data_IF_139795117563
#
_entry.id   IF_139795117563
#
_cell.length_a   1.000
_cell.length_b   1.000
_cell.length_c   1.000
_cell.angle_alpha   90.00
_cell.angle_beta   90.00
_cell.angle_gamma   90.00
#
_symmetry.space_group_name_H-M   'P 1'
#
loop_
_entity.id
_entity.type
_entity.pdbx_description
1 polymer ?
#
# COMPACT_ATOMS: atom_id res chain seq x y z
N UNK A 1 -52.17 38.54 0.65
CA UNK A 1 -51.21 37.85 0.89
C UNK A 1 -50.98 36.36 1.30
N UNK A 2 -52.10 35.36 1.68
CA UNK A 2 -51.82 34.04 1.33
C UNK A 2 -52.07 33.10 -0.12
N UNK A 3 -52.51 34.09 -0.99
CA UNK A 3 -52.84 33.36 -2.70
C UNK A 3 -51.51 32.81 -3.11
N UNK A 4 -50.01 33.99 -2.60
CA UNK A 4 -48.72 33.59 -3.01
C UNK A 4 -47.90 32.02 -3.04
N UNK A 5 -48.82 31.79 -1.61
CA UNK A 5 -47.79 30.28 -1.31
C UNK A 5 -48.48 29.14 -1.58
N UNK A 6 -49.98 29.32 -2.42
CA UNK A 6 -50.73 28.11 -2.69
C UNK A 6 -49.58 27.48 -4.24
N UNK A 7 -49.51 28.53 -5.25
CA UNK A 7 -48.80 28.50 -6.70
C UNK A 7 -47.36 28.37 -5.97
N UNK A 8 -46.59 28.47 -4.74
CA UNK A 8 -45.29 27.42 -4.52
C UNK A 8 -45.20 26.14 -4.58
N UNK A 9 -46.47 25.39 -4.38
CA UNK A 9 -46.74 24.08 -3.51
C UNK A 9 -46.73 23.64 -4.90
N UNK A 10 -46.92 23.81 -6.00
CA UNK A 10 -47.79 23.27 -7.05
C UNK A 10 -46.49 23.20 -7.73
N UNK A 11 -45.27 23.22 -7.77
CA UNK A 11 -43.80 23.39 -8.94
C UNK A 11 -42.98 22.39 -7.92
N UNK A 12 -43.56 21.49 -7.21
CA UNK A 12 -42.42 20.85 -6.25
C UNK A 12 -43.35 19.37 -7.06
N UNK A 13 -42.89 19.26 -8.13
CA UNK A 13 -42.29 18.23 -8.90
C UNK A 13 -41.21 17.14 -8.39
N UNK A 14 -42.33 16.34 -7.74
CA UNK A 14 -41.56 14.72 -7.33
C UNK A 14 -40.73 14.10 -8.02
N UNK A 15 -39.92 13.30 -7.27
CA UNK A 15 -38.82 12.10 -8.32
C UNK A 15 -39.40 11.29 -8.70
N UNK A 16 -40.02 11.04 -9.82
CA UNK A 16 -40.40 9.46 -9.86
C UNK A 16 -39.33 8.22 -9.51
N UNK A 17 -40.17 6.72 -8.99
CA UNK A 17 -39.65 5.87 -8.88
C UNK A 17 -38.89 5.35 -10.03
N UNK A 18 -39.34 5.45 -11.06
CA UNK A 18 -38.96 5.07 -12.11
C UNK A 18 -37.43 5.29 -12.54
N UNK A 19 -37.21 7.07 -12.60
CA UNK A 19 -36.38 7.55 -13.11
C UNK A 19 -35.24 7.28 -11.93
N UNK A 20 -35.13 7.04 -10.51
CA UNK A 20 -34.55 6.19 -9.37
C UNK A 20 -33.68 5.30 -10.24
N UNK A 21 -35.14 4.37 -10.67
CA UNK A 21 -34.34 2.52 -10.94
C UNK A 21 -33.64 3.06 -12.04
N UNK A 22 -34.27 3.62 -13.01
CA UNK A 22 -32.97 4.16 -14.24
C UNK A 22 -31.39 4.69 -13.99
N UNK A 23 -31.56 5.51 -12.84
CA UNK A 23 -29.97 5.85 -12.37
C UNK A 23 -29.68 4.54 -11.71
N UNK A 24 -29.96 3.68 -10.52
CA UNK A 24 -29.40 3.05 -10.41
C UNK A 24 -28.89 1.63 -11.26
N UNK A 25 -29.84 1.39 -12.07
CA UNK A 25 -29.52 0.56 -13.54
C UNK A 25 -28.19 0.98 -14.23
N UNK A 26 -28.18 2.55 -14.48
CA UNK A 26 -26.79 2.50 -14.99
C UNK A 26 -25.57 2.65 -14.00
N UNK A 27 -25.70 2.80 -12.99
CA UNK A 27 -24.81 3.24 -11.82
C UNK A 27 -24.28 2.00 -11.86
N UNK A 28 -25.03 0.71 -11.81
CA UNK A 28 -24.55 -0.70 -11.28
C UNK A 28 -23.96 -1.35 -12.32
N UNK A 29 -24.26 -1.28 -13.69
CA UNK A 29 -23.78 -1.37 -15.06
C UNK A 29 -22.19 -0.54 -14.62
N UNK A 30 -21.90 1.00 -14.91
CA UNK A 30 -20.58 0.96 -14.38
C UNK A 30 -19.65 0.49 -13.24
N UNK A 31 -20.77 0.20 -12.50
CA UNK A 31 -19.78 -0.09 -11.07
C UNK A 31 -19.46 -1.59 -11.28
N UNK A 32 -20.28 -2.13 -12.02
CA UNK A 32 -20.01 -4.04 -12.78
C UNK A 32 -18.49 -4.16 -13.17
N UNK A 33 -18.48 -2.84 -14.07
CA UNK A 33 -17.18 -2.93 -15.11
C UNK A 33 -15.73 -2.27 -14.06
N UNK A 34 -16.10 -1.06 -13.65
CA UNK A 34 -14.96 -0.35 -12.70
C UNK A 34 -14.42 -1.18 -11.32
N UNK A 35 -15.18 -1.55 -11.14
CA UNK A 35 -14.76 -2.41 -9.90
C UNK A 35 -13.76 -3.08 -9.37
N UNK A 36 -13.75 -4.59 -10.33
CA UNK A 36 -12.37 -5.53 -10.57
C UNK A 36 -11.14 -4.55 -11.12
N UNK A 37 -11.37 -3.33 -12.05
CA UNK A 37 -10.40 -3.06 -12.17
C UNK A 37 -9.70 -2.06 -11.60
N UNK A 38 -10.58 -1.28 -10.57
CA UNK A 38 -10.15 -0.35 -9.26
C UNK A 38 -9.43 -1.01 -7.98
N UNK A 39 -10.07 -2.80 -8.15
CA UNK A 39 -9.11 -3.70 -6.89
C UNK A 39 -8.02 -3.77 -7.19
N UNK A 40 -7.35 -4.24 -8.85
CA UNK A 40 -6.23 -4.57 -9.14
C UNK A 40 -4.92 -3.42 -9.35
N UNK A 41 -5.65 -2.25 -9.37
CA UNK A 41 -4.96 -1.03 -9.49
C UNK A 41 -4.31 -0.80 -8.26
N UNK A 42 -5.74 -0.99 -7.05
CA UNK A 42 -5.21 -0.32 -5.90
C UNK A 42 -4.47 -1.80 -5.64
N UNK A 43 -4.32 -2.89 -5.67
CA UNK A 43 -3.33 -3.92 -4.99
C UNK A 43 -2.16 -3.39 -5.76
N UNK A 44 -1.96 -3.05 -7.06
CA UNK A 44 -0.59 -2.55 -7.80
C UNK A 44 -0.30 -1.63 -7.17
N UNK A 45 -1.08 -0.62 -6.66
CA UNK A 45 -0.23 0.86 -5.93
C UNK A 45 0.15 0.20 -4.86
N UNK A 46 -0.98 -0.49 -3.73
CA UNK A 46 -0.01 -1.09 -2.53
C UNK A 46 1.22 -1.78 -2.46
N UNK A 47 1.45 -2.70 -3.54
CA UNK A 47 2.74 -3.62 -3.68
C UNK A 47 3.74 -2.67 -4.23
N UNK A 48 3.55 -1.27 -5.29
CA UNK A 48 4.22 -0.29 -5.34
C UNK A 48 4.96 0.73 -3.95
N UNK A 49 4.17 0.40 -3.16
CA UNK A 49 3.92 1.04 -1.51
C UNK A 49 5.27 0.24 -0.86
N UNK A 50 5.04 -1.09 -0.90
CA UNK A 50 5.47 -1.80 -0.43
C UNK A 50 7.05 -1.84 -0.87
N UNK A 51 7.33 -2.11 -2.22
CA UNK A 51 9.05 -2.01 -2.49
C UNK A 51 9.42 -0.43 -2.50
N UNK A 52 8.85 0.57 -2.27
CA UNK A 52 9.46 1.69 -2.02
C UNK A 52 9.55 1.95 -0.42
N UNK A 53 9.10 1.23 0.18
CA UNK A 53 8.92 1.62 1.92
C UNK A 53 10.16 0.54 1.88
N UNK A 54 10.68 -1.23 1.41
CA UNK A 54 12.13 -1.64 1.68
C UNK A 54 13.05 -0.79 0.66
N UNK A 55 12.86 0.24 -0.48
CA UNK A 55 14.10 1.07 -0.54
C UNK A 55 14.24 2.04 0.47
N UNK A 56 13.34 2.87 1.06
CA UNK A 56 13.63 3.77 1.91
C UNK A 56 14.11 3.34 2.90
N UNK A 57 13.79 1.67 3.62
CA UNK A 57 14.41 1.32 4.69
C UNK A 57 16.06 0.74 4.70
N UNK A 58 15.85 0.63 2.86
CA UNK A 58 17.47 0.75 2.69
C UNK A 58 18.64 1.82 2.94
N UNK A 59 18.23 3.00 2.75
CA UNK A 59 18.69 4.08 2.89
C UNK A 59 19.02 4.19 4.66
N UNK A 60 17.89 4.25 5.31
CA UNK A 60 18.42 4.28 6.47
C UNK A 60 19.09 2.98 7.20
N UNK A 61 18.81 2.15 6.63
CA UNK A 61 20.09 1.12 7.34
C UNK A 61 20.95 1.05 7.03
N UNK A 62 21.62 1.91 5.61
CA UNK A 62 22.81 2.29 5.09
C UNK A 62 23.80 3.68 5.87
N UNK A 63 22.52 4.25 6.48
CA UNK A 63 22.74 5.50 7.41
C UNK A 63 23.28 5.25 8.16
N UNK A 64 22.73 3.97 9.07
CA UNK A 64 23.01 3.31 10.42
C UNK A 64 24.54 2.77 10.27
N UNK A 65 24.78 2.16 9.35
CA UNK A 65 26.48 1.67 8.95
C UNK A 65 27.34 2.49 9.05
N UNK A 66 27.23 4.10 8.40
CA UNK A 66 27.96 5.03 8.34
C UNK A 66 28.34 5.54 9.72
N UNK A 67 27.48 4.88 11.28
CA UNK A 67 27.93 5.53 12.47
C UNK A 67 28.44 4.35 13.11
N UNK A 68 28.44 3.28 12.90
CA UNK A 68 28.73 2.01 13.30
C UNK A 68 29.48 0.78 12.78
N UNK A 69 29.90 1.53 11.46
CA UNK A 69 30.60 0.35 10.74
C UNK A 69 30.59 -0.83 10.79
N UNK A 70 29.11 -1.28 11.24
CA UNK A 70 28.35 -2.72 11.49
C UNK A 70 27.10 -2.57 11.38
N UNK A 71 26.02 -3.48 10.74
CA UNK A 71 24.89 -3.68 10.21
C UNK A 71 24.16 -4.12 11.65
N UNK A 72 25.28 -5.01 12.31
CA UNK A 72 24.40 -6.26 13.69
C UNK A 72 23.44 -5.16 14.45
N UNK A 73 23.68 -4.17 14.72
CA UNK A 73 22.96 -3.36 15.23
C UNK A 73 21.95 -2.15 14.77
N UNK A 74 21.55 -3.07 13.64
CA UNK A 74 20.47 -1.88 12.45
C UNK A 74 19.72 -2.55 12.48
N UNK A 75 19.09 -3.10 13.44
CA UNK A 75 17.55 -4.28 12.88
C UNK A 75 16.28 -3.70 13.96
N UNK A 76 16.73 -2.63 14.41
CA UNK A 76 15.60 -2.15 15.48
C UNK A 76 15.22 -0.74 14.99
N UNK A 77 13.92 -0.19 15.37
CA UNK A 77 13.77 1.21 15.69
C UNK A 77 14.37 2.00 16.02
N UNK A 78 14.71 1.69 17.66
CA UNK A 78 15.54 2.03 18.38
C UNK A 78 17.55 2.84 18.04
N UNK A 79 17.48 1.79 16.90
CA UNK A 79 19.24 1.73 16.42
C UNK A 79 19.08 2.98 15.31
N UNK A 80 17.81 2.13 14.42
CA UNK A 80 17.63 2.48 12.98
C UNK A 80 17.17 4.48 12.66
N UNK A 81 16.79 4.48 14.10
CA UNK A 81 15.91 6.04 14.72
C UNK A 81 14.93 5.90 13.67
N UNK A 82 13.78 7.29 13.71
CA UNK A 82 12.72 7.71 13.11
C UNK A 82 12.24 7.46 11.56
N UNK A 83 12.17 6.46 11.14
CA UNK A 83 12.13 6.10 9.79
C UNK A 83 10.14 6.55 8.98
N UNK A 84 9.66 6.78 9.77
CA UNK A 84 8.45 7.39 9.26
C UNK A 84 7.70 6.25 8.67
N UNK A 85 8.07 5.18 8.98
CA UNK A 85 7.66 3.89 8.49
C UNK A 85 7.11 3.12 10.02
N UNK A 86 6.23 2.33 9.50
CA UNK A 86 5.04 1.40 9.95
C UNK A 86 6.38 0.19 10.13
N UNK A 87 7.01 -0.02 11.40
CA UNK A 87 7.83 -0.96 11.54
C UNK A 87 7.17 -2.49 11.94
N UNK A 88 7.34 -3.24 11.46
CA UNK A 88 6.26 -5.03 11.78
C UNK A 88 6.49 -5.77 10.76
N UNK A 89 6.27 -7.14 10.87
CA UNK A 89 6.12 -8.09 10.01
C UNK A 89 5.11 -8.46 9.38
N UNK A 90 3.77 -7.47 9.66
CA UNK A 90 2.17 -7.50 8.95
C UNK A 90 1.92 -6.92 7.87
N UNK A 91 1.03 -6.76 7.04
CA UNK A 91 0.60 -6.26 6.07
C UNK A 91 0.72 -4.88 6.13
N UNK A 92 1.22 -4.31 5.06
CA UNK A 92 1.73 -2.64 5.45
C UNK A 92 2.70 -2.02 6.37
N UNK A 93 3.73 -2.89 6.34
CA UNK A 93 4.74 -3.10 7.85
C UNK A 93 6.26 -3.17 6.92
N UNK A 94 6.97 -2.63 7.44
CA UNK A 94 8.68 -3.15 7.07
C UNK A 94 9.30 -3.44 8.26
N UNK A 95 9.91 -4.06 7.91
CA UNK A 95 11.26 -4.61 8.90
C UNK A 95 12.45 -5.00 8.58
N UNK A 96 13.67 -4.96 9.10
CA UNK A 96 14.94 -5.59 9.01
C UNK A 96 14.67 -7.40 9.64
N UNK A 97 14.88 -7.82 9.04
CA UNK A 97 14.46 -9.19 9.04
C UNK A 97 15.94 -10.17 9.73
N UNK A 98 17.18 -9.64 8.98
CA UNK A 98 18.46 -9.97 9.87
C UNK A 98 19.60 -9.29 9.31
N UNK A 99 20.19 -8.74 10.39
CA UNK A 99 21.47 -7.97 10.04
C UNK A 99 22.35 -8.89 10.85
N UNK A 100 23.97 -8.72 9.93
CA UNK A 100 24.65 -8.91 10.65
C UNK A 100 26.06 -7.53 10.32
N UNK A 101 27.28 -7.59 10.40
CA UNK A 101 28.79 -6.93 10.19
C UNK A 101 28.72 -6.28 8.94
N UNK A 102 28.42 -7.21 7.65
CA UNK A 102 28.40 -6.97 6.29
C UNK A 102 27.45 -6.86 5.75
N UNK A 103 25.78 -7.38 5.83
CA UNK A 103 24.88 -8.14 5.56
C UNK A 103 23.44 -7.24 6.63
N UNK A 104 22.43 -7.66 5.36
CA UNK A 104 21.33 -7.34 6.10
C UNK A 104 20.04 -7.79 5.33
N UNK A 105 18.86 -8.07 5.68
CA UNK A 105 17.88 -8.40 4.98
C UNK A 105 16.74 -7.57 5.02
N UNK A 106 16.05 -6.75 4.81
CA UNK A 106 14.80 -5.95 4.55
C UNK A 106 13.44 -6.93 3.67
N UNK A 107 12.44 -6.76 4.73
CA UNK A 107 11.28 -7.67 4.49
C UNK A 107 10.20 -5.99 4.15
N UNK A 108 9.44 -5.63 3.29
CA UNK A 108 8.11 -4.97 3.18
C UNK A 108 7.04 -5.94 2.49
N UNK A 109 6.44 -5.58 3.66
CA UNK A 109 4.78 -6.62 3.22
C UNK A 109 3.58 -5.75 3.09
N UNK A 110 3.59 -5.73 1.74
CA UNK A 110 2.26 -5.06 0.93
C UNK A 110 1.12 -5.48 2.22
N UNK A 111 0.16 -4.08 1.91
CA UNK A 111 -1.47 -3.92 2.25
C UNK A 111 -2.55 -4.36 1.88
N UNK A 112 -2.28 -5.13 0.43
CA UNK A 112 -3.34 -5.31 -0.09
C UNK A 112 -3.34 -6.89 -0.17
N UNK A 113 -2.64 -7.60 0.46
CA UNK A 113 -1.86 -9.22 -0.07
C UNK A 113 -1.02 -9.55 0.56
N UNK A 114 -0.97 -10.84 0.75
CA UNK A 114 0.68 -11.58 1.75
C UNK A 114 1.84 -11.26 0.59
N UNK A 115 1.66 -10.23 0.05
CA UNK A 115 2.76 -10.17 -0.89
C UNK A 115 4.08 -9.14 -0.12
N UNK A 116 5.22 -10.27 -0.15
CA UNK A 116 6.27 -9.53 0.95
C UNK A 116 7.52 -8.71 -0.10
N UNK A 117 8.73 -7.96 -0.69
CA UNK A 117 9.30 -7.46 -0.76
C UNK A 117 10.47 -7.32 -0.07
N UNK A 118 11.40 -8.49 -0.50
CA UNK A 118 12.81 -8.89 0.19
C UNK A 118 13.70 -7.89 -0.54
N UNK A 119 15.14 -6.94 0.41
CA UNK A 119 15.91 -6.83 -0.22
C UNK A 119 16.80 -7.49 1.13
N UNK A 120 17.77 -8.36 0.11
CA UNK A 120 18.87 -8.59 1.23
C UNK A 120 20.57 -7.99 0.50
N UNK A 121 20.77 -7.87 1.38
CA UNK A 121 22.63 -7.20 0.72
C UNK A 121 23.56 -8.46 1.58
N UNK A 122 24.16 -9.33 0.55
CA UNK A 122 24.94 -10.37 0.64
C UNK A 122 26.72 -9.13 0.43
N UNK A 123 27.92 -10.06 1.03
CA UNK A 123 29.12 -9.96 0.77
C UNK A 123 29.30 -9.81 -0.78
N UNK A 124 28.71 -10.36 -1.78
CA UNK A 124 28.85 -10.27 -2.96
C UNK A 124 28.13 -9.72 -3.62
N UNK A 125 27.19 -8.86 -3.35
CA UNK A 125 26.34 -8.34 -4.09
C UNK A 125 24.89 -7.24 -3.19
N UNK A 126 23.72 -7.41 -3.83
CA UNK A 126 22.58 -7.05 -3.36
C UNK A 126 21.85 -8.08 -4.03
N UNK A 127 20.46 -8.64 -3.72
CA UNK A 127 19.37 -9.11 -4.14
C UNK A 127 17.98 -8.40 -3.74
N UNK A 128 17.17 -8.18 -4.99
CA UNK A 128 15.69 -7.96 -4.35
C UNK A 128 14.41 -9.22 -5.01
N UNK A 129 14.13 -9.85 -4.23
CA UNK A 129 12.74 -11.30 -4.17
C UNK A 129 11.22 -10.70 -3.99
N UNK A 130 10.51 -11.05 -4.72
CA UNK A 130 8.94 -10.87 -3.99
C UNK A 130 8.46 -12.34 -3.66
N UNK A 131 7.88 -12.46 -2.94
CA UNK A 131 7.17 -13.42 -2.84
C UNK A 131 5.65 -13.60 -2.09
N UNK A 132 5.01 -14.66 -2.23
CA UNK A 132 3.60 -14.16 -2.13
C UNK A 132 2.52 -15.19 -2.77
N UNK A 133 1.20 -15.57 -2.15
CA UNK A 133 0.14 -15.81 -3.15
C UNK A 133 -0.28 -15.16 -4.00
N UNK A 134 -0.64 -13.61 -3.60
CA UNK A 134 -0.85 -12.66 -4.66
C UNK A 134 0.24 -11.99 -6.19
N UNK A 135 1.35 -12.38 -5.63
CA UNK A 135 2.07 -11.88 -6.33
C UNK A 135 3.85 -12.89 -7.23
N UNK A 136 3.57 -14.33 -6.65
CA UNK A 136 4.04 -15.19 -7.40
C UNK A 136 5.15 -14.56 -6.60
N UNK A 137 6.25 -15.79 -7.24
CA UNK A 137 7.74 -16.01 -6.43
C UNK A 137 8.79 -15.01 -7.76
N UNK A 138 9.45 -14.61 -7.35
CA UNK A 138 10.20 -13.77 -8.38
C UNK A 138 11.88 -13.09 -8.10
N UNK A 139 12.23 -12.66 -8.50
CA UNK A 139 13.30 -11.54 -8.44
C UNK A 139 13.46 -10.24 -8.99
N UNK A 140 14.23 -10.05 -8.96
CA UNK A 140 14.60 -8.41 -9.68
C UNK A 140 13.46 -6.96 -10.33
N UNK A 141 13.25 -7.08 -8.94
CA UNK A 141 11.70 -5.69 -9.20
C UNK A 141 12.31 -4.68 -8.54
#
# INVERSE_FOLDING_TARGET
MLQNLRTRAQDESGFTLIELLVVILIIGILAAIALPTFLGQREKAQNSSAQSDARNMVSHVESCFTDTQDYTNCDTTGEIGNTGLTWGTTKGTVSVTAAAADTYTIAAVSKSTDCTFTITKSLTGSARTKSGSSCGTGSGW
#
